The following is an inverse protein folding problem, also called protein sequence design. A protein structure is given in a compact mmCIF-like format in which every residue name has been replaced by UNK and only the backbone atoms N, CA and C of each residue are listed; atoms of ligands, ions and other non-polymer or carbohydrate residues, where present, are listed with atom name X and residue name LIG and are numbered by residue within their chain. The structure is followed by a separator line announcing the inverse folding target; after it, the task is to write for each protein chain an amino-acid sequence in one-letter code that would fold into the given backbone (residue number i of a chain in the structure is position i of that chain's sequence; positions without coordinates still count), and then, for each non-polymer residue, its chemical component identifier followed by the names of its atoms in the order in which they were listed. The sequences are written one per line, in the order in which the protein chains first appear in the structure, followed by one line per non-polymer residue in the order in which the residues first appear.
data_IF_246610125985
#
_entry.id   IF_246610125985
#
_cell.length_a   1.000
_cell.length_b   1.000
_cell.length_c   1.000
_cell.angle_alpha   90.00
_cell.angle_beta   90.00
_cell.angle_gamma   90.00
#
_symmetry.space_group_name_H-M   'P 1'
#
loop_
_entity.id
_entity.type
_entity.pdbx_description
1 polymer ?
#
# COMPACT_ATOMS: atom_id res chain seq x y z
N UNK A 1 -32.42 17.38 -2.47
CA UNK A 1 -32.31 15.84 -2.84
C UNK A 1 -31.38 14.93 -2.75
N UNK A 2 -30.99 14.31 -2.30
CA UNK A 2 -30.34 13.39 -0.85
C UNK A 2 -28.91 13.11 -1.60
N UNK A 3 -27.68 13.64 -1.47
CA UNK A 3 -26.54 12.59 -1.70
C UNK A 3 -26.22 11.60 -1.03
N UNK A 4 -27.33 10.58 -0.78
CA UNK A 4 -26.86 9.24 -0.22
C UNK A 4 -25.78 8.24 -0.89
N UNK A 5 -25.60 8.59 -1.94
CA UNK A 5 -24.74 8.01 -2.85
C UNK A 5 -23.31 8.11 -2.48
N UNK A 6 -23.05 9.34 -2.09
CA UNK A 6 -21.02 9.50 -1.71
C UNK A 6 -21.10 8.80 -0.51
N UNK A 7 -22.05 8.48 0.39
CA UNK A 7 -21.42 7.61 1.75
C UNK A 7 -21.59 6.36 1.93
N UNK A 8 -22.09 5.47 0.66
CA UNK A 8 -22.38 4.25 0.59
C UNK A 8 -20.98 3.68 0.29
N UNK A 9 -20.27 2.34 0.87
CA UNK A 9 -19.65 1.32 0.46
C UNK A 9 -19.81 0.23 -0.61
N UNK A 10 -19.74 0.01 -1.50
CA UNK A 10 -20.37 -0.79 -2.27
C UNK A 10 -19.01 -2.39 -2.32
N UNK A 11 -19.85 -3.17 -2.51
CA UNK A 11 -19.39 -4.68 -2.38
C UNK A 11 -19.73 -5.75 -3.97
N UNK A 12 -18.17 -5.88 -4.69
CA UNK A 12 -18.54 -6.59 -5.84
C UNK A 12 -17.83 -8.14 -5.69
N UNK A 13 -18.00 -8.97 -5.52
CA UNK A 13 -17.51 -10.56 -4.90
C UNK A 13 -17.77 -11.18 -6.52
N UNK A 14 -16.20 -11.71 -7.16
CA UNK A 14 -16.65 -13.18 -8.40
C UNK A 14 -15.53 -14.02 -7.49
N UNK A 15 -16.70 -15.62 -7.24
CA UNK A 15 -16.73 -16.80 -6.81
C UNK A 15 -16.05 -17.14 -7.95
N UNK A 16 -15.35 -19.02 -7.68
CA UNK A 16 -14.88 -19.60 -8.52
C UNK A 16 -14.66 -21.09 -7.58
N UNK A 17 -15.10 -22.47 -7.96
CA UNK A 17 -14.72 -23.33 -7.80
C UNK A 17 -15.08 -23.69 -5.97
N UNK A 18 -14.34 -24.25 -5.30
CA UNK A 18 -14.62 -24.64 -3.42
C UNK A 18 -15.08 -23.00 -3.26
N UNK A 19 -14.74 -22.15 -3.19
CA UNK A 19 -15.28 -20.63 -2.79
C UNK A 19 -16.49 -20.54 -2.75
N UNK A 20 -17.20 -21.14 -4.03
CA UNK A 20 -18.89 -21.25 -3.93
C UNK A 20 -19.69 -22.01 -3.04
N UNK A 21 -19.14 -22.78 -2.62
CA UNK A 21 -19.91 -23.77 -1.59
C UNK A 21 -20.20 -22.90 -0.31
N UNK A 22 -21.14 -23.36 -0.21
CA UNK A 22 -22.10 -22.56 1.27
C UNK A 22 -21.15 -22.26 2.94
N UNK A 23 -21.14 -20.88 2.59
CA UNK A 23 -19.88 -20.73 4.37
C UNK A 23 -18.16 -20.64 3.76
N UNK A 24 -18.21 -20.84 2.61
CA UNK A 24 -16.26 -20.43 2.23
C UNK A 24 -16.04 -19.45 2.03
N UNK A 25 -17.29 -18.29 1.42
CA UNK A 25 -16.98 -16.83 0.99
C UNK A 25 -18.12 -16.09 2.03
N UNK A 26 -17.68 -15.47 2.91
CA UNK A 26 -18.34 -14.50 3.97
C UNK A 26 -18.06 -13.24 4.19
N UNK A 27 -19.12 -12.45 4.57
CA UNK A 27 -18.77 -10.94 4.83
C UNK A 27 -20.07 -10.45 5.74
N UNK A 28 -19.40 -9.53 6.77
CA UNK A 28 -20.32 -8.91 7.49
C UNK A 28 -20.11 -7.39 7.41
N UNK A 29 -21.14 -6.67 7.75
CA UNK A 29 -20.59 -4.95 7.57
C UNK A 29 -20.91 -4.60 9.30
N UNK A 30 -20.02 -4.49 10.34
CA UNK A 30 -20.69 -3.77 11.28
C UNK A 30 -20.00 -2.41 11.74
N UNK A 31 -20.85 -1.52 11.73
CA UNK A 31 -20.75 -0.16 11.78
C UNK A 31 -19.83 0.15 10.60
N UNK A 32 -18.50 0.62 10.71
CA UNK A 32 -17.28 0.73 9.38
C UNK A 32 -17.11 -0.14 9.22
N UNK A 33 -17.09 -0.88 9.93
CA UNK A 33 -16.13 -2.93 9.52
C UNK A 33 -16.65 -2.86 8.70
N UNK A 34 -15.99 -3.37 7.17
CA UNK A 34 -16.65 -4.47 6.55
C UNK A 34 -15.37 -5.67 6.73
N UNK A 35 -15.63 -6.93 6.66
CA UNK A 35 -15.27 -8.12 7.05
C UNK A 35 -15.55 -8.88 5.90
N UNK A 36 -14.27 -9.41 5.31
CA UNK A 36 -14.40 -10.84 4.17
C UNK A 36 -13.84 -11.32 4.37
N UNK A 37 -14.29 -12.94 4.30
CA UNK A 37 -13.41 -14.04 4.98
C UNK A 37 -13.93 -15.13 3.39
N UNK A 38 -12.52 -15.94 3.06
CA UNK A 38 -12.69 -17.07 2.15
C UNK A 38 -11.70 -18.22 2.97
N UNK A 39 -12.28 -19.03 3.22
CA UNK A 39 -11.63 -20.31 3.30
C UNK A 39 -12.31 -21.53 2.55
N UNK A 40 -11.32 -22.20 1.83
CA UNK A 40 -12.00 -23.55 1.25
C UNK A 40 -10.90 -24.44 2.00
N UNK A 41 -11.89 -25.67 2.47
CA UNK A 41 -11.58 -27.11 2.84
C UNK A 41 -11.75 -28.10 2.18
N UNK A 42 -11.12 -29.31 2.61
CA UNK A 42 -11.47 -30.58 2.26
C UNK A 42 -10.46 -31.06 1.14
N UNK A 43 -10.96 -31.66 -0.05
CA UNK A 43 -10.52 -31.89 -1.70
C UNK A 43 -10.82 -30.97 -2.44
N UNK A 44 -9.59 -29.53 -2.38
CA UNK A 44 -10.34 -28.67 -3.05
C UNK A 44 -9.35 -28.40 -4.52
N UNK A 45 -9.96 -28.21 -5.77
CA UNK A 45 -9.56 -28.08 -6.92
C UNK A 45 -9.26 -27.18 -7.54
N UNK A 46 -9.40 -25.91 -7.30
CA UNK A 46 -9.53 -25.05 -7.19
C UNK A 46 -10.73 -24.19 -6.04
N UNK A 47 -9.98 -22.54 -5.81
CA UNK A 47 -10.55 -21.75 -4.83
C UNK A 47 -10.10 -20.15 -4.89
N UNK A 48 -11.32 -19.66 -6.06
CA UNK A 48 -10.93 -18.28 -6.27
C UNK A 48 -11.70 -17.28 -5.55
N UNK A 49 -11.48 -16.31 -5.31
CA UNK A 49 -12.29 -15.27 -5.20
C UNK A 49 -11.59 -14.27 -5.43
N UNK A 50 -12.47 -13.03 -5.78
CA UNK A 50 -11.97 -11.36 -5.73
C UNK A 50 -12.74 -10.97 -5.61
N UNK A 51 -12.90 -9.64 -4.04
CA UNK A 51 -13.17 -8.48 -3.77
C UNK A 51 -12.78 -7.19 -3.96
N UNK A 52 -14.20 -6.50 -5.01
CA UNK A 52 -13.93 -5.16 -4.91
C UNK A 52 -14.64 -4.23 -4.56
N UNK A 53 -13.88 -3.61 -3.62
CA UNK A 53 -14.50 -2.96 -2.48
C UNK A 53 -14.45 -1.32 -2.67
N UNK A 54 -15.17 -0.52 -3.13
CA UNK A 54 -15.81 0.89 -3.46
C UNK A 54 -16.23 1.35 -2.20
N UNK A 55 -14.82 2.61 -1.86
CA UNK A 55 -15.61 3.25 -0.67
C UNK A 55 -15.33 5.06 -0.75
N UNK A 56 -16.49 5.53 -0.20
CA UNK A 56 -16.54 7.43 -0.68
C UNK A 56 -15.06 7.92 -0.65
N UNK A 57 -15.30 8.63 -1.16
CA UNK A 57 -13.91 9.68 -1.65
C UNK A 57 -13.31 10.03 -0.59
N UNK A 58 -11.83 10.28 -0.23
CA UNK A 58 -11.40 11.39 0.95
C UNK A 58 -11.95 10.34 2.28
N UNK A 59 -12.49 9.14 2.61
CA UNK A 59 -12.30 8.52 3.91
C UNK A 59 -11.11 8.38 4.25
N UNK A 60 -10.70 7.96 5.60
CA UNK A 60 -9.53 7.35 6.02
C UNK A 60 -9.94 5.57 5.92
N UNK A 61 -8.87 5.23 5.32
CA UNK A 61 -9.23 3.65 5.00
C UNK A 61 -7.94 2.99 6.23
N UNK A 62 -8.84 2.19 6.75
CA UNK A 62 -7.45 0.95 7.74
C UNK A 62 -8.19 -0.98 6.75
N UNK A 63 -6.43 -0.76 6.30
CA UNK A 63 -7.00 -2.47 5.61
C UNK A 63 -6.11 -3.32 6.59
N UNK A 64 -6.68 -4.53 7.17
CA UNK A 64 -6.33 -5.52 7.66
C UNK A 64 -6.58 -6.70 6.94
N UNK A 65 -5.65 -7.82 6.85
CA UNK A 65 -5.44 -8.86 5.88
C UNK A 65 -4.52 -9.68 5.46
N UNK A 66 -4.88 -11.16 5.00
CA UNK A 66 -3.93 -12.18 4.66
C UNK A 66 -3.57 -12.53 3.74
N UNK A 67 -3.10 -13.24 3.45
CA UNK A 67 -3.04 -14.34 2.22
C UNK A 67 -3.12 -14.23 0.66
N UNK A 68 -4.29 -13.47 -0.09
CA UNK A 68 -3.93 -12.93 -1.12
C UNK A 68 -3.29 -11.59 -1.45
N UNK A 69 -2.87 -11.21 -2.66
CA UNK A 69 -2.45 -9.52 -2.63
C UNK A 69 -3.75 -8.95 -2.46
N UNK A 70 -3.68 -7.62 -2.24
CA UNK A 70 -4.43 -6.53 -2.10
C UNK A 70 -3.85 -5.01 -2.71
N UNK A 71 -5.15 -4.70 -3.38
CA UNK A 71 -5.05 -3.79 -4.39
C UNK A 71 -5.88 -2.69 -4.07
N UNK A 72 -4.62 -1.60 -3.73
CA UNK A 72 -5.59 0.06 -3.40
C UNK A 72 -5.56 1.05 -4.73
N UNK A 73 -6.43 1.61 -4.83
CA UNK A 73 -6.44 3.18 -6.24
C UNK A 73 -7.08 3.80 -5.33
N UNK A 74 -6.60 4.74 -5.93
CA UNK A 74 -7.36 6.54 -6.01
C UNK A 74 -7.60 7.20 -4.63
N UNK A 75 -6.62 6.97 -3.29
CA UNK A 75 -7.26 6.49 -2.49
C UNK A 75 -7.05 8.25 -1.72
N UNK A 76 -7.94 8.71 -2.11
CA UNK A 76 -7.42 10.54 -1.55
C UNK A 76 -7.10 10.86 0.45
N UNK A 77 -8.25 9.55 0.93
CA UNK A 77 -8.11 9.98 2.48
C UNK A 77 -6.48 9.15 3.01
N UNK A 78 -6.29 9.80 4.31
CA UNK A 78 -5.21 8.67 4.99
C UNK A 78 -5.45 6.97 5.16
N UNK A 79 -4.72 6.25 4.60
CA UNK A 79 -3.89 4.80 4.59
C UNK A 79 -3.77 4.43 5.71
N UNK A 80 -4.00 3.50 6.11
CA UNK A 80 -2.70 2.62 6.98
C UNK A 80 -3.33 0.83 6.37
N UNK A 81 -2.32 0.26 5.76
CA UNK A 81 -2.70 -1.21 5.36
C UNK A 81 -1.59 -2.26 6.73
N UNK A 82 -2.19 -2.89 7.38
CA UNK A 82 -1.21 -3.90 7.97
C UNK A 82 -1.82 -5.75 7.45
N UNK A 83 -0.81 -6.27 6.27
CA UNK A 83 -1.24 -7.32 6.09
C UNK A 83 -0.12 -8.46 6.19
N UNK A 84 -0.44 -9.73 6.14
CA UNK A 84 0.12 -10.66 6.36
C UNK A 84 0.34 -12.00 5.51
N UNK A 85 1.63 -12.64 4.88
CA UNK A 85 1.54 -13.33 4.17
C UNK A 85 0.76 -13.20 2.71
N UNK A 86 0.91 -11.56 2.03
CA UNK A 86 0.35 -11.25 1.13
C UNK A 86 0.96 -9.90 0.99
N UNK A 87 0.84 -9.46 -0.32
CA UNK A 87 1.51 -8.01 -0.94
C UNK A 87 0.44 -6.98 -1.46
N UNK A 88 1.01 -5.82 -1.33
CA UNK A 88 -0.03 -4.50 -1.16
C UNK A 88 0.33 -3.89 -2.43
N UNK A 89 0.06 -3.50 -3.17
CA UNK A 89 -0.09 -2.69 -4.34
C UNK A 89 -0.92 -1.33 -4.45
N UNK A 90 -0.85 -0.59 -3.93
CA UNK A 90 -1.31 1.21 -4.44
C UNK A 90 -1.28 2.01 -5.13
N UNK A 91 -2.02 2.22 -5.61
CA UNK A 91 -1.99 3.41 -7.09
C UNK A 91 -2.84 4.77 -6.71
N UNK A 92 -1.86 5.46 -6.96
CA UNK A 92 -2.37 7.50 -7.14
C UNK A 92 -2.48 7.58 -5.44
N UNK A 93 -2.25 7.27 -4.49
CA UNK A 93 -2.86 7.56 -3.44
C UNK A 93 -2.03 9.28 -3.30
N UNK A 94 -3.43 10.26 -2.28
CA UNK A 94 -3.06 11.12 -2.10
C UNK A 94 -2.76 11.69 -0.50
N UNK A 95 -3.28 10.78 0.33
CA UNK A 95 -3.19 10.96 1.72
C UNK A 95 -1.80 10.60 2.29
N UNK A 96 -1.98 10.41 3.49
CA UNK A 96 -0.61 10.00 4.37
C UNK A 96 -0.73 8.44 4.28
N UNK A 97 0.19 8.00 4.16
CA UNK A 97 0.22 6.31 4.18
C UNK A 97 1.42 5.65 5.48
N UNK A 98 0.69 4.83 5.94
CA UNK A 98 1.21 3.99 6.94
C UNK A 98 0.83 2.15 6.72
N UNK A 99 1.98 1.90 6.02
CA UNK A 99 1.78 0.34 5.08
C UNK A 99 3.01 -0.15 5.68
N UNK A 100 2.65 -1.93 6.30
CA UNK A 100 3.02 -2.88 6.53
C UNK A 100 2.50 -3.90 5.94
N UNK A 101 3.43 -4.85 5.40
CA UNK A 101 3.32 -6.14 5.13
C UNK A 101 4.50 -7.13 5.04
N UNK A 102 3.97 -8.60 5.98
CA UNK A 102 5.30 -9.51 6.32
C UNK A 102 4.85 -10.59 5.34
N UNK A 103 6.14 -10.67 4.81
CA UNK A 103 6.00 -12.44 3.90
C UNK A 103 5.46 -11.80 2.32
N UNK A 104 5.95 -10.27 1.81
CA UNK A 104 5.60 -10.21 0.01
C UNK A 104 5.60 -8.57 0.38
N UNK A 105 5.69 -8.22 -0.98
CA UNK A 105 6.43 -6.90 -1.39
C UNK A 105 4.84 -5.79 -1.05
N UNK A 106 5.85 -4.56 -1.22
CA UNK A 106 4.89 -3.65 -1.10
C UNK A 106 4.88 -2.57 -2.01
N UNK A 107 4.55 -2.18 -2.87
CA UNK A 107 4.39 -1.07 -3.93
C UNK A 107 3.65 -0.17 -4.44
N UNK A 108 3.89 1.34 -4.09
CA UNK A 108 3.37 2.44 -4.24
C UNK A 108 3.69 3.16 -5.54
N UNK A 109 2.74 3.51 -6.57
CA UNK A 109 3.14 4.13 -7.67
C UNK A 109 1.68 5.13 -7.85
N UNK A 110 2.75 6.43 -8.38
CA UNK A 110 1.83 7.71 -8.66
C UNK A 110 1.56 8.09 -7.47
N UNK A 111 2.09 8.46 -6.57
CA UNK A 111 2.51 9.18 -4.95
C UNK A 111 2.54 10.27 -5.13
N UNK A 112 1.26 10.79 -4.85
CA UNK A 112 1.47 12.52 -4.62
C UNK A 112 1.28 12.80 -2.78
N UNK A 113 1.40 11.56 -1.81
CA UNK A 113 1.60 11.43 -0.37
C UNK A 113 2.01 12.36 -0.09
N UNK A 114 1.77 13.46 1.09
CA UNK A 114 2.83 14.12 1.91
C UNK A 114 4.21 13.04 2.90
N UNK A 115 3.56 12.44 3.39
CA UNK A 115 4.20 11.54 4.60
C UNK A 115 4.14 9.96 4.35
N UNK A 116 4.59 9.55 3.92
CA UNK A 116 5.14 7.69 3.75
C UNK A 116 5.75 7.15 4.72
N UNK A 117 5.35 6.15 5.01
CA UNK A 117 6.12 4.99 5.94
C UNK A 117 5.68 3.57 5.82
N UNK A 118 6.36 2.59 4.44
CA UNK A 118 6.57 1.39 4.49
C UNK A 118 7.32 0.95 5.00
N UNK A 119 7.22 -0.39 5.44
CA UNK A 119 7.83 -1.52 6.37
C UNK A 119 7.42 -2.76 5.22
N UNK A 120 8.46 -3.60 4.79
CA UNK A 120 8.27 -4.99 4.82
C UNK A 120 9.05 -5.98 6.04
N UNK A 121 8.61 -7.15 6.51
CA UNK A 121 9.05 -7.99 7.45
C UNK A 121 9.25 -9.49 6.56
N UNK A 122 9.96 -9.92 6.84
CA UNK A 122 10.50 -11.36 6.19
C UNK A 122 11.24 -11.61 4.84
N UNK A 123 10.60 -11.56 3.60
CA UNK A 123 11.26 -11.33 2.16
C UNK A 123 10.27 -10.58 1.97
N UNK A 124 10.91 -9.67 1.63
CA UNK A 124 9.94 -8.28 1.30
C UNK A 124 10.39 -7.23 0.72
N UNK A 125 10.43 -6.88 -0.66
CA UNK A 125 10.63 -5.59 -1.29
C UNK A 125 9.82 -4.43 -1.06
N UNK A 126 10.18 -3.07 -0.78
CA UNK A 126 9.75 -1.77 -1.26
C UNK A 126 9.75 -0.93 -1.94
N UNK A 127 9.08 -0.95 -3.14
CA UNK A 127 9.16 -0.15 -4.52
C UNK A 127 8.05 1.43 -4.10
N UNK A 128 8.58 2.50 -4.03
CA UNK A 128 8.26 3.55 -3.90
C UNK A 128 8.28 4.60 -5.31
N UNK A 129 7.44 4.92 -5.52
CA UNK A 129 7.29 6.22 -7.23
C UNK A 129 6.34 7.34 -6.83
N UNK A 130 6.95 8.47 -6.85
CA UNK A 130 6.38 9.49 -6.36
C UNK A 130 6.18 10.88 -7.74
N UNK A 131 4.73 11.36 -7.85
CA UNK A 131 4.51 12.35 -8.89
C UNK A 131 4.50 13.58 -8.48
N UNK A 132 4.51 14.17 -6.88
CA UNK A 132 4.32 15.06 -6.47
C UNK A 132 5.53 14.88 -4.89
N UNK A 133 6.47 15.86 -5.04
CA UNK A 133 8.01 15.69 -3.89
C UNK A 133 7.06 15.87 -2.71
N UNK A 134 7.71 14.32 -1.85
CA UNK A 134 6.83 14.46 -0.57
C UNK A 134 7.77 14.99 0.35
N UNK A 135 7.37 15.45 1.54
CA UNK A 135 7.92 15.78 3.03
C UNK A 135 8.80 14.63 3.99
N UNK A 136 8.07 13.64 3.99
CA UNK A 136 8.80 12.71 4.47
C UNK A 136 8.42 11.12 4.00
N UNK A 137 9.59 10.80 3.92
CA UNK A 137 9.33 9.26 3.21
C UNK A 137 10.14 8.48 4.67
N UNK A 138 9.98 7.11 5.24
CA UNK A 138 10.38 6.44 5.95
C UNK A 138 10.14 4.96 5.66
N UNK A 139 11.47 4.26 5.22
CA UNK A 139 11.20 2.95 4.44
C UNK A 139 11.88 1.93 5.10
N UNK A 140 11.80 1.05 5.08
CA UNK A 140 12.50 -0.52 6.37
C UNK A 140 11.67 -1.41 5.74
N UNK A 141 12.92 -1.89 4.90
CA UNK A 141 12.60 -2.95 3.85
C UNK A 141 13.48 -4.13 4.57
N UNK A 142 13.07 -5.49 4.25
CA UNK A 142 13.61 -6.68 4.59
C UNK A 142 15.10 -7.31 3.86
N UNK A 143 14.63 -6.93 2.50
CA UNK A 143 15.46 -7.00 0.82
C UNK A 143 16.06 -5.84 0.49
N UNK A 144 15.25 -5.01 -0.56
CA UNK A 144 16.07 -3.95 -1.39
C UNK A 144 14.70 -3.10 -0.98
N UNK A 145 14.64 -1.52 -1.32
CA UNK A 145 14.26 -0.39 -1.46
C UNK A 145 14.66 0.41 -2.61
N UNK A 146 13.48 0.26 -3.11
CA UNK A 146 13.64 1.61 -4.23
C UNK A 146 12.57 2.54 -4.22
N UNK A 147 13.09 3.87 -4.52
CA UNK A 147 12.48 5.20 -4.17
C UNK A 147 12.97 5.95 -5.30
N UNK A 148 11.85 6.50 -5.78
CA UNK A 148 11.59 7.39 -7.28
C UNK A 148 11.10 8.26 -6.89
N UNK A 149 11.68 9.22 -6.63
CA UNK A 149 11.52 10.68 -5.88
C UNK A 149 11.07 11.51 -7.66
N UNK A 150 9.83 12.62 -7.77
CA UNK A 150 10.18 13.12 -8.62
C UNK A 150 10.95 14.14 -8.88
N UNK A 151 11.54 14.64 -10.51
CA UNK A 151 12.12 16.13 -10.82
C UNK A 151 11.69 17.40 -9.64
N UNK A 152 12.16 18.28 -9.81
CA UNK A 152 12.15 19.54 -9.02
C UNK A 152 13.20 19.64 -8.00
N UNK A 153 13.40 21.30 -8.00
CA UNK A 153 14.37 22.10 -6.90
C UNK A 153 14.26 21.48 -5.34
N UNK A 154 13.37 20.40 -5.33
CA UNK A 154 13.78 20.11 -3.81
C UNK A 154 14.79 19.32 -3.37
N UNK A 155 15.20 19.95 -2.02
CA UNK A 155 16.36 18.99 -1.15
C UNK A 155 15.62 17.90 -0.97
N UNK A 156 16.61 17.19 0.02
CA UNK A 156 16.14 15.92 0.78
C UNK A 156 16.97 16.59 1.67
N UNK A 157 16.80 15.88 2.92
CA UNK A 157 17.82 14.78 3.96
C UNK A 157 17.82 13.47 3.88
N UNK A 158 18.90 12.93 3.50
CA UNK A 158 18.87 11.99 3.66
C UNK A 158 19.58 10.63 4.48
N UNK A 159 19.07 9.69 4.93
CA UNK A 159 19.60 8.67 6.27
C UNK A 159 19.41 7.61 5.59
N UNK A 160 20.52 6.73 5.85
CA UNK A 160 20.63 5.23 5.03
C UNK A 160 20.46 5.13 3.72
N UNK A 161 20.95 6.12 3.20
CA UNK A 161 20.99 5.75 1.89
C UNK A 161 22.45 6.32 1.59
N UNK A 162 23.29 5.46 1.23
CA UNK A 162 24.53 5.79 0.54
C UNK A 162 25.24 6.49 -0.68
N UNK A 163 24.47 6.12 -1.83
CA UNK A 163 24.66 7.06 -3.16
C UNK A 163 23.10 6.83 -3.30
N UNK A 164 23.15 8.27 -4.14
CA UNK A 164 21.14 8.57 -4.89
C UNK A 164 21.84 8.86 -5.84
N UNK A 165 21.28 8.53 -6.94
CA UNK A 165 21.24 9.41 -8.40
C UNK A 165 20.87 10.33 -8.77
N UNK A 166 21.19 10.98 -9.25
CA UNK A 166 20.63 12.51 -9.33
C UNK A 166 20.05 13.23 -8.33
N UNK A 167 20.53 12.72 -6.82
CA UNK A 167 20.32 13.72 -5.65
C UNK A 167 21.36 13.87 -4.61
N UNK A 168 21.59 14.86 -4.74
CA UNK A 168 22.45 14.85 -3.02
C UNK A 168 21.59 15.23 -1.79
N UNK A 169 22.13 14.83 -1.04
CA UNK A 169 21.47 14.90 0.94
C UNK A 169 22.24 16.27 0.79
N UNK A 170 20.82 16.81 1.40
CA UNK A 170 20.92 18.39 1.89
C UNK A 170 20.74 18.58 3.69
N UNK A 171 21.28 18.71 4.24
CA UNK A 171 20.93 18.31 5.82
C UNK A 171 20.59 19.47 6.50
N UNK A 172 20.38 20.67 5.59
CA UNK A 172 18.69 21.76 6.10
C UNK A 172 18.09 21.85 5.52
N UNK A 173 17.81 20.52 4.51
CA UNK A 173 16.15 20.63 3.92
C UNK A 173 15.43 20.17 4.89
N UNK A 174 14.10 20.67 4.95
CA UNK A 174 12.84 20.42 5.41
C UNK A 174 12.20 19.05 5.50
N UNK A 175 12.56 18.10 4.16
CA UNK A 175 12.53 17.32 3.34
C UNK A 175 13.30 16.04 4.06
N UNK A 176 12.89 15.00 4.38
CA UNK A 176 13.53 13.73 4.92
C UNK A 176 13.19 12.48 4.04
N UNK A 177 14.09 11.96 3.60
CA UNK A 177 13.96 10.33 3.35
C UNK A 177 15.06 9.96 4.35
N UNK A 178 14.21 8.38 4.82
CA UNK A 178 14.80 7.40 5.76
C UNK A 178 14.98 6.49 5.21
N UNK A 179 16.03 5.72 5.19
CA UNK A 179 15.67 4.17 3.99
C UNK A 179 16.71 3.44 5.37
N UNK A 180 16.08 2.06 5.40
CA UNK A 180 16.60 0.66 6.17
C UNK A 180 16.47 -0.58 5.63
N UNK A 181 17.50 -0.76 4.42
CA UNK A 181 17.10 -2.16 3.85
C UNK A 181 18.64 -3.03 4.39
N UNK A 182 18.03 -5.19 3.72
CA UNK A 182 19.20 -5.40 4.31
C UNK A 182 20.21 -5.45 2.89
N UNK A 183 19.62 -5.53 1.43
CA UNK A 183 20.60 -6.12 0.54
C UNK A 183 20.68 -4.87 -0.29
N UNK A 184 20.01 -4.11 -0.07
CA UNK A 184 20.33 -2.59 -0.82
C UNK A 184 19.20 -1.41 -1.21
N UNK A 185 19.28 -0.31 -1.15
CA UNK A 185 18.95 0.60 -1.30
C UNK A 185 19.21 1.81 -2.34
N UNK A 186 18.21 1.69 -3.82
CA UNK A 186 18.07 2.83 -4.43
C UNK A 186 17.40 3.61 -4.70
N UNK A 187 17.73 5.06 -4.25
CA UNK A 187 17.35 6.29 -4.37
C UNK A 187 17.26 6.79 -5.46
N UNK A 188 16.62 7.52 -6.33
CA UNK A 188 16.81 8.28 -7.45
C UNK A 188 15.76 9.71 -7.66
N UNK A 189 16.30 10.14 -8.13
CA UNK A 189 14.75 11.71 -8.79
C UNK A 189 14.83 10.70 -10.12
N UNK A 190 13.24 10.99 -10.64
CA UNK A 190 12.78 11.32 -11.82
C UNK A 190 14.16 12.11 -12.82
N UNK A 191 14.48 11.57 -14.27
CA UNK A 191 15.29 12.64 -14.54
C UNK A 191 14.55 12.05 -16.49
#
# INVERSE_FOLDING_TARGET
MSDSAANTVHVERSLGGAATNDGNATWSLEGSTLNLHVECSGIVVSCDSEHTVRVPKGVALTVTGSGTPVRLRGLGGDTTATLKDSSLNVADPAGRLRLRVSGGHLKVTGATSSDVEATTTGDGNVNLTFTAAPRRVEVHASEVATIVLPEGPETYRLDGVRNAENLSSDPASDRSVVVRAADGVNLRKAG
#
